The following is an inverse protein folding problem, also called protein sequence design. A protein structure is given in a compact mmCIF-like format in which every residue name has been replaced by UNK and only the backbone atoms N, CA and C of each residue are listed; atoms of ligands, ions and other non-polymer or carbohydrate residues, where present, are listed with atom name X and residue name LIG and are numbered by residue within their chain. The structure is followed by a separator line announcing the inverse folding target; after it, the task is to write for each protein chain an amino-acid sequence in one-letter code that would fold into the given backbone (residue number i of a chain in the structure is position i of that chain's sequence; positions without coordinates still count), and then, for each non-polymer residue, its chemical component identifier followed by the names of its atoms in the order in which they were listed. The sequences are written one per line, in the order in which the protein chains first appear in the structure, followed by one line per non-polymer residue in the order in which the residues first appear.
data_IF_087743513294
#
_entry.id   IF_087743513294
#
_cell.length_a   1.000
_cell.length_b   1.000
_cell.length_c   1.000
_cell.angle_alpha   90.00
_cell.angle_beta   90.00
_cell.angle_gamma   90.00
#
_symmetry.space_group_name_H-M   'P 1'
#
loop_
_entity.id
_entity.type
_entity.pdbx_description
1 polymer ?
#
# COMPACT_ATOMS: atom_id res chain seq x y z
N UNK A 1 1.78 15.67 4.72
CA UNK A 1 0.96 16.32 3.44
C UNK A 1 -0.23 15.47 3.60
N UNK A 2 -1.71 16.31 3.97
CA UNK A 2 -2.97 15.81 3.83
C UNK A 2 -3.22 15.53 2.45
N UNK A 3 -3.74 14.36 1.74
CA UNK A 3 -3.73 14.02 0.21
C UNK A 3 -5.34 13.65 0.23
N UNK A 4 -6.15 13.64 1.05
CA UNK A 4 -7.49 13.31 1.13
C UNK A 4 -7.99 12.82 1.98
N UNK A 5 -9.18 12.31 2.06
CA UNK A 5 -10.35 11.56 2.69
C UNK A 5 -10.76 10.40 2.74
N UNK A 6 -10.79 9.38 3.65
CA UNK A 6 -11.21 8.13 2.83
C UNK A 6 -12.62 7.90 3.86
N UNK A 7 -13.83 7.74 3.61
CA UNK A 7 -14.83 7.38 4.64
C UNK A 7 -15.10 8.64 5.90
N UNK A 8 -14.65 9.53 5.40
CA UNK A 8 -14.22 10.43 6.57
C UNK A 8 -12.87 10.60 7.65
N UNK A 9 -12.26 9.56 7.31
CA UNK A 9 -10.81 9.80 7.96
C UNK A 9 -9.66 10.49 6.92
N UNK A 10 -8.45 11.09 7.61
CA UNK A 10 -7.80 11.48 6.88
C UNK A 10 -6.54 10.72 6.42
N UNK A 11 -6.52 10.55 5.15
CA UNK A 11 -5.17 10.28 4.44
C UNK A 11 -4.03 11.02 3.92
N UNK A 12 -2.63 10.82 4.88
CA UNK A 12 -1.85 11.19 4.73
C UNK A 12 -0.37 10.91 4.56
N UNK A 13 0.52 11.75 3.76
CA UNK A 13 1.93 10.83 3.56
C UNK A 13 2.94 11.72 3.41
N UNK A 14 4.26 11.40 4.07
CA UNK A 14 5.67 12.21 3.70
C UNK A 14 5.59 13.32 3.19
N UNK A 15 5.93 14.39 2.99
CA UNK A 15 6.22 15.53 2.26
C UNK A 15 7.25 15.05 1.33
N UNK A 16 7.95 13.82 1.13
CA UNK A 16 9.04 13.58 0.07
C UNK A 16 8.59 12.24 -0.32
N UNK A 17 7.34 11.93 -0.55
CA UNK A 17 6.50 10.85 -0.81
C UNK A 17 5.44 11.21 -2.21
N UNK A 18 6.06 10.32 -3.23
CA UNK A 18 4.85 10.86 -4.17
C UNK A 18 3.97 9.95 -4.49
N UNK A 19 3.02 10.43 -4.71
CA UNK A 19 1.42 9.90 -5.28
C UNK A 19 0.57 9.67 -6.73
N UNK A 20 0.09 8.71 -6.72
CA UNK A 20 -0.91 8.96 -8.15
C UNK A 20 -2.00 8.03 -7.83
N UNK A 21 -3.14 8.42 -8.12
CA UNK A 21 -4.74 8.06 -8.02
C UNK A 21 -5.31 7.49 -9.83
N UNK A 22 -3.86 7.57 -10.55
CA UNK A 22 -4.34 6.92 -11.85
C UNK A 22 -3.23 6.53 -12.62
N UNK A 23 -2.53 6.43 -12.32
CA UNK A 23 -1.25 5.72 -13.05
C UNK A 23 -1.96 4.12 -12.98
N UNK A 24 -2.32 3.51 -12.37
CA UNK A 24 -2.58 1.77 -12.40
C UNK A 24 -3.57 1.76 -13.06
N UNK A 25 -3.85 1.37 -14.26
CA UNK A 25 -5.18 1.25 -15.12
C UNK A 25 -6.06 0.40 -14.62
N UNK A 26 -6.14 -0.03 -12.93
CA UNK A 26 -6.80 -1.04 -12.57
C UNK A 26 -8.52 -0.11 -11.87
N UNK A 27 -10.05 -1.01 -12.17
CA UNK A 27 -11.02 0.09 -11.37
C UNK A 27 -10.97 0.37 -10.49
N UNK A 28 -10.18 0.43 -9.19
CA UNK A 28 -10.09 0.85 -8.01
C UNK A 28 -9.31 2.16 -7.82
N UNK A 29 -8.63 2.45 -8.82
CA UNK A 29 -8.00 3.77 -9.24
C UNK A 29 -8.72 4.49 -10.22
N UNK A 30 -9.71 4.08 -11.18
CA UNK A 30 -10.82 4.43 -12.30
C UNK A 30 -11.93 5.12 -11.04
N UNK A 31 -12.24 4.50 -10.01
CA UNK A 31 -13.75 4.95 -9.24
C UNK A 31 -12.72 5.93 -8.04
N UNK A 32 -11.56 6.12 -8.20
CA UNK A 32 -10.74 6.98 -6.76
C UNK A 32 -10.77 6.36 -5.79
N UNK A 33 -10.54 4.53 -5.52
CA UNK A 33 -10.76 4.38 -4.50
C UNK A 33 -9.50 2.90 -4.15
N UNK A 34 -8.60 3.63 -4.81
CA UNK A 34 -6.64 3.47 -4.66
C UNK A 34 -5.74 4.60 -4.75
N UNK A 35 -4.73 4.33 -4.56
CA UNK A 35 -3.54 5.51 -4.79
C UNK A 35 -2.32 4.35 -4.30
N UNK A 36 -1.27 4.95 -5.64
CA UNK A 36 -0.16 4.15 -5.58
C UNK A 36 0.68 5.41 -4.90
N UNK A 37 1.94 4.23 -4.03
CA UNK A 37 2.78 5.82 -3.44
C UNK A 37 4.32 5.46 -3.73
N UNK A 38 4.55 5.86 -4.06
CA UNK A 38 6.29 6.08 -4.41
C UNK A 38 6.98 6.73 -3.09
N UNK A 39 7.13 5.58 -2.60
CA UNK A 39 8.64 5.82 -0.99
C UNK A 39 9.60 4.58 -1.18
N UNK A 40 10.34 4.94 -0.81
CA UNK A 40 11.44 4.08 -0.59
C UNK A 40 10.56 3.27 1.03
N UNK A 41 10.54 3.92 1.90
CA UNK A 41 9.68 2.94 3.15
C UNK A 41 8.31 3.38 3.17
N UNK A 42 7.80 2.21 2.83
CA UNK A 42 5.77 2.31 2.67
C UNK A 42 5.53 3.03 3.70
N UNK A 43 5.35 3.84 4.06
CA UNK A 43 4.07 4.85 5.41
C UNK A 43 2.84 4.40 5.50
N UNK A 44 2.52 4.14 6.64
CA UNK A 44 0.81 4.24 6.45
C UNK A 44 0.14 5.36 6.52
N UNK A 45 -0.64 5.69 6.09
CA UNK A 45 -0.86 6.98 5.65
C UNK A 45 -2.23 7.78 6.51
N UNK A 46 -2.34 6.42 7.52
CA UNK A 46 -4.11 6.93 8.56
C UNK A 46 -3.60 7.05 10.12
N UNK A 47 -4.25 7.52 10.75
CA UNK A 47 -3.67 8.56 12.32
C UNK A 47 -2.95 6.84 13.16
N UNK A 48 -4.19 6.11 12.87
CA UNK A 48 -4.06 4.25 13.55
C UNK A 48 -4.79 3.50 12.95
N UNK A 49 -3.95 2.26 13.03
CA UNK A 49 -4.25 0.74 12.55
C UNK A 49 -4.36 -0.30 13.10
N UNK A 50 -4.96 -1.72 12.77
CA UNK A 50 -4.66 -2.38 13.47
C UNK A 50 -4.53 -3.57 11.97
N UNK A 51 -3.17 -4.03 12.12
CA UNK A 51 -2.97 -5.33 10.89
C UNK A 51 -3.78 -6.46 11.38
N UNK A 52 -4.61 -6.87 10.56
CA UNK A 52 -5.50 -8.37 10.37
C UNK A 52 -4.77 -9.24 9.86
N UNK A 53 -4.21 -9.24 8.57
CA UNK A 53 -3.75 -10.11 8.23
C UNK A 53 -2.52 -9.97 7.08
N UNK A 54 -1.22 -10.28 7.32
CA UNK A 54 -0.16 -10.01 6.47
C UNK A 54 -0.59 -11.82 5.28
N UNK A 55 -0.85 -11.67 3.84
CA UNK A 55 -0.50 -12.72 3.16
C UNK A 55 0.66 -12.49 2.02
N UNK A 56 1.11 -14.05 2.36
CA UNK A 56 1.98 -13.90 1.20
C UNK A 56 1.66 -14.67 0.26
N UNK A 57 2.09 -14.03 -1.35
CA UNK A 57 1.26 -15.34 -2.45
C UNK A 57 1.59 -15.49 -3.86
N UNK A 58 1.74 -15.73 -4.57
CA UNK A 58 2.39 -16.05 -6.03
C UNK A 58 1.55 -15.47 -6.79
N UNK A 59 2.31 -13.86 -7.89
CA UNK A 59 2.13 -13.10 -8.24
C UNK A 59 1.47 -14.19 -9.99
N UNK A 60 0.64 -13.60 -10.62
CA UNK A 60 0.85 -14.19 -12.17
C UNK A 60 2.21 -13.80 -12.97
N UNK A 61 2.52 -15.50 -13.41
CA UNK A 61 3.67 -15.24 -14.52
C UNK A 61 4.49 -14.02 -15.11
N UNK A 62 5.35 -13.64 -14.85
CA UNK A 62 6.19 -12.77 -14.84
C UNK A 62 7.61 -12.39 -14.71
N UNK A 63 8.24 -11.68 -15.10
CA UNK A 63 9.72 -10.99 -15.56
C UNK A 63 10.67 -11.13 -14.11
N UNK A 64 10.13 -11.11 -13.14
CA UNK A 64 10.93 -10.33 -11.89
C UNK A 64 10.63 -10.78 -10.33
N UNK A 65 9.72 -11.54 -9.89
CA UNK A 65 9.18 -12.20 -8.92
C UNK A 65 8.18 -13.23 -8.46
N UNK A 66 8.74 -14.45 -7.71
CA UNK A 66 7.61 -15.50 -7.43
C UNK A 66 6.94 -15.14 -6.25
N UNK A 67 7.22 -14.48 -5.65
CA UNK A 67 6.18 -13.99 -4.75
C UNK A 67 5.53 -12.74 -4.94
N UNK A 68 4.61 -11.90 -3.78
CA UNK A 68 4.31 -11.08 -3.34
C UNK A 68 3.72 -11.05 -1.83
N UNK A 69 3.24 -10.19 -1.64
CA UNK A 69 2.46 -9.80 -0.22
C UNK A 69 1.20 -9.07 -0.79
N UNK A 70 0.20 -9.29 0.27
CA UNK A 70 -0.89 -7.71 1.29
C UNK A 70 -0.87 -8.09 2.61
N UNK A 71 -1.23 -6.57 2.92
CA UNK A 71 -1.05 -6.25 3.96
C UNK A 71 -2.44 -5.60 4.39
N UNK A 72 -3.36 -6.49 5.20
CA UNK A 72 -4.71 -5.73 5.29
C UNK A 72 -5.49 -5.42 6.77
N UNK A 73 -5.56 -3.89 7.01
CA UNK A 73 -4.96 -3.02 8.09
C UNK A 73 -6.78 -2.67 8.13
N UNK A 74 -7.26 -3.11 9.51
CA UNK A 74 -8.44 -2.32 9.90
C UNK A 74 -8.15 -0.68 10.74
N UNK A 75 -9.36 0.23 10.37
CA UNK A 75 -9.24 1.56 11.02
C UNK A 75 -10.60 1.95 11.45
N UNK A 76 -10.54 1.17 11.99
CA UNK A 76 -12.28 1.43 12.83
C UNK A 76 -13.44 0.92 11.85
N UNK A 77 -13.93 -0.36 11.09
CA UNK A 77 -14.30 -0.81 10.29
C UNK A 77 -14.04 0.45 8.95
N UNK A 78 -13.25 0.62 8.78
CA UNK A 78 -12.90 0.72 7.41
C UNK A 78 -11.50 0.32 7.02
N UNK A 79 -11.53 -0.34 6.14
CA UNK A 79 -10.70 -1.59 5.45
C UNK A 79 -9.85 -1.03 4.40
N UNK A 80 -8.42 -1.17 4.65
CA UNK A 80 -7.24 -0.91 3.49
C UNK A 80 -6.55 -2.11 3.47
N UNK A 81 -6.15 -2.31 2.18
CA UNK A 81 -4.79 -3.17 1.63
C UNK A 81 -3.87 -2.84 1.09
N UNK A 82 -2.98 -2.74 1.50
CA UNK A 82 -1.81 -2.62 1.05
C UNK A 82 -1.12 -3.65 0.36
N UNK A 83 -0.34 -3.18 -1.19
CA UNK A 83 0.20 -4.44 -2.12
C UNK A 83 1.75 -4.24 -2.27
N UNK A 84 2.24 -5.18 -2.79
CA UNK A 84 3.73 -4.77 -3.78
C UNK A 84 5.00 -4.50 -2.24
N UNK A 85 4.86 -5.08 -1.50
CA UNK A 85 5.70 -5.06 -0.01
C UNK A 85 6.14 -6.40 0.01
N UNK A 86 7.57 -5.53 0.64
CA UNK A 86 7.98 -6.82 1.96
C UNK A 86 8.03 -6.38 3.19
N UNK A 87 7.38 -6.85 3.67
CA UNK A 87 6.31 -6.83 4.68
C UNK A 87 7.17 -6.44 6.56
N UNK A 88 6.62 -5.66 7.04
CA UNK A 88 7.40 -5.67 8.36
C UNK A 88 7.30 -5.51 9.60
N UNK A 89 5.92 -5.85 9.15
CA UNK A 89 4.58 -5.59 10.27
C UNK A 89 4.30 -7.23 10.21
N UNK A 90 3.42 -7.64 11.48
CA UNK A 90 2.70 -9.13 11.41
C UNK A 90 1.12 -9.22 11.69
N UNK A 91 0.49 -9.95 11.94
CA UNK A 91 -0.74 -9.34 12.19
C UNK A 91 -1.43 -9.58 13.87
N UNK A 92 -1.96 -8.88 13.94
CA UNK A 92 -1.67 -8.23 15.73
C UNK A 92 -1.13 -6.80 15.82
N UNK A 93 -0.14 -5.96 14.76
CA UNK A 93 0.75 -5.39 14.99
C UNK A 93 -0.50 -4.01 15.09
N UNK A 94 -0.43 -3.07 15.63
CA UNK A 94 -1.36 -1.88 15.56
C UNK A 94 -0.12 -0.65 15.08
N UNK A 95 -0.35 0.22 14.19
CA UNK A 95 0.18 0.97 13.24
C UNK A 95 0.22 2.34 13.21
N UNK A 96 0.51 3.29 13.09
CA UNK A 96 0.19 4.65 13.23
C UNK A 96 1.17 5.46 12.21
N UNK A 97 0.33 6.55 11.80
CA UNK A 97 0.80 7.62 10.31
C UNK A 97 2.12 7.67 10.99
N UNK A 98 2.66 7.66 9.37
CA UNK A 98 4.47 7.39 8.61
C UNK A 98 4.62 6.08 9.44
N UNK A 99 4.73 5.45 10.07
CA UNK A 99 4.90 4.10 10.38
C UNK A 99 5.45 3.07 9.17
N UNK A 100 6.73 2.30 8.93
CA UNK A 100 6.97 1.78 7.69
C UNK A 100 5.84 0.40 7.23
N UNK A 101 5.43 0.17 6.91
CA UNK A 101 4.48 -1.38 6.58
C UNK A 101 5.24 -2.11 6.47
N UNK A 102 6.50 -1.48 5.28
CA UNK A 102 7.71 -2.57 4.41
C UNK A 102 8.11 -2.05 3.63
N UNK A 103 9.13 -2.36 2.75
CA UNK A 103 10.21 -2.05 1.84
C UNK A 103 8.89 -2.22 0.48
N UNK A 104 8.91 -1.36 -0.85
CA UNK A 104 8.96 -1.76 -2.10
C UNK A 104 9.06 -2.84 -2.69
N UNK A 105 8.64 -3.65 -3.69
CA UNK A 105 8.87 -4.83 -4.06
C UNK A 105 8.75 -4.37 -5.70
N UNK A 106 9.53 -4.94 -6.99
CA UNK A 106 9.08 -5.07 -8.28
C UNK A 106 8.04 -5.91 -8.28
N UNK A 107 6.89 -5.89 -8.28
CA UNK A 107 5.90 -7.03 -7.93
C UNK A 107 5.98 -7.47 -9.68
N UNK A 108 5.49 -8.84 -10.42
CA UNK A 108 5.14 -9.54 -11.51
C UNK A 108 3.77 -8.44 -12.16
N UNK A 109 3.11 -7.67 -11.61
CA UNK A 109 2.11 -6.84 -11.54
C UNK A 109 2.89 -5.87 -12.63
N UNK A 110 4.10 -5.27 -11.99
CA UNK A 110 4.95 -3.90 -12.40
C UNK A 110 5.56 -4.76 -14.16
N UNK A 111 5.55 -3.67 -14.53
CA UNK A 111 6.78 -3.45 -15.65
C UNK A 111 8.04 -3.45 -15.65
N UNK A 112 9.28 -3.56 -16.62
CA UNK A 112 10.58 -3.51 -16.55
C UNK A 112 10.89 -1.47 -16.01
N UNK A 113 9.84 -0.88 -16.49
CA UNK A 113 10.15 0.51 -17.14
C UNK A 113 9.43 1.37 -15.85
N UNK A 114 8.34 0.73 -14.87
CA UNK A 114 7.30 0.81 -13.91
C UNK A 114 8.00 1.23 -12.66
N UNK A 115 8.00 2.41 -11.95
CA UNK A 115 8.83 2.28 -10.65
C UNK A 115 7.60 1.44 -9.48
N UNK A 116 8.77 0.61 -8.54
CA UNK A 116 7.88 0.59 -7.77
C UNK A 116 7.25 1.42 -6.86
N UNK A 117 5.77 1.10 -6.35
CA UNK A 117 4.49 1.87 -5.83
C UNK A 117 3.51 0.48 -5.18
#
# INVERSE_FOLDING_TARGET
MLVGLVAGLKLSLPEDAYFSVHNSPYPAHRRGAALDVYHDDAPFPFEEGRVLEVRRFTPPPGCWRREDHAILVDMGGVYAKFLHLRPRVRPGDVVEESESLGRPIMSSYLRPWSDPH
#
